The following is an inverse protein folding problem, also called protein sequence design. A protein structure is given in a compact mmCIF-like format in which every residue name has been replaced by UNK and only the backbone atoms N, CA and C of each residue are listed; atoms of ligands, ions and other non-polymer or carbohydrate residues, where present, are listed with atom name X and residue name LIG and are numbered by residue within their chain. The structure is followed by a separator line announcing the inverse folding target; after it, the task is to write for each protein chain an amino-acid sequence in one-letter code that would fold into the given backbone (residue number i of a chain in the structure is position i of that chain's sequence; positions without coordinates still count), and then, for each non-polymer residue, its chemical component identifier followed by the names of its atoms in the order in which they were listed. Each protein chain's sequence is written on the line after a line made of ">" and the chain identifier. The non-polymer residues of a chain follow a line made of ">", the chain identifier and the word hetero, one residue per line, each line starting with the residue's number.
data_IF_120553848349
#
_entry.id   IF_120553848349
#
_cell.length_a   1.000
_cell.length_b   1.000
_cell.length_c   1.000
_cell.angle_alpha   90.00
_cell.angle_beta   90.00
_cell.angle_gamma   90.00
#
_symmetry.space_group_name_H-M   'P 1'
#
loop_
_entity.id
_entity.type
_entity.pdbx_description
1 polymer ?
#
# COMPACT_ATOMS: atom_id res chain seq x y z
N UNK A 1 17.94 7.22 -4.90
CA UNK A 1 18.55 6.49 -5.38
C UNK A 1 17.06 5.47 -5.06
N UNK A 2 16.18 5.07 -3.78
CA UNK A 2 15.44 4.29 -4.25
C UNK A 2 14.23 4.36 -5.22
N UNK A 3 13.78 6.06 -6.01
CA UNK A 3 12.58 5.74 -6.93
C UNK A 3 13.42 5.16 -8.94
N UNK A 4 14.91 5.81 -8.09
CA UNK A 4 15.70 5.76 -9.71
C UNK A 4 16.04 4.29 -9.74
N UNK A 5 16.25 3.22 -9.00
CA UNK A 5 16.06 1.74 -8.74
C UNK A 5 14.71 1.09 -9.14
N UNK A 6 13.60 1.69 -8.35
CA UNK A 6 12.62 1.04 -8.71
C UNK A 6 11.77 1.33 -10.68
N UNK A 7 12.36 2.35 -10.85
CA UNK A 7 12.00 2.79 -12.45
C UNK A 7 12.89 2.01 -13.46
N UNK A 8 13.58 1.52 -13.04
CA UNK A 8 14.21 0.43 -14.48
C UNK A 8 13.85 -0.98 -14.57
N UNK A 9 13.37 -1.64 -13.47
CA UNK A 9 12.74 -2.78 -13.16
C UNK A 9 11.35 -2.98 -13.02
N UNK A 10 10.39 -2.45 -12.74
CA UNK A 10 9.02 -1.92 -12.18
C UNK A 10 8.68 -3.15 -11.35
N UNK A 11 9.41 -3.25 -10.14
CA UNK A 11 9.04 -4.54 -9.24
C UNK A 11 7.77 -4.17 -8.21
N UNK A 12 7.00 -2.52 -8.52
CA UNK A 12 6.55 -2.38 -7.34
C UNK A 12 4.80 -2.93 -7.98
N UNK A 13 4.07 -3.61 -6.69
CA UNK A 13 3.04 -4.54 -6.88
C UNK A 13 2.29 -3.07 -7.20
N UNK A 14 0.83 -3.58 -7.82
CA UNK A 14 -0.34 -2.37 -8.19
C UNK A 14 -0.92 -1.80 -6.42
N UNK A 15 -0.68 -2.08 -5.34
CA UNK A 15 -1.39 -1.94 -4.19
C UNK A 15 -0.19 -1.11 -3.49
N UNK A 16 1.06 -0.82 -3.90
CA UNK A 16 2.16 -0.35 -3.43
C UNK A 16 1.82 0.87 -3.57
N UNK A 17 1.81 2.23 -2.49
CA UNK A 17 1.29 3.35 -2.99
C UNK A 17 2.24 4.49 -3.07
N UNK A 18 3.48 3.82 -1.52
CA UNK A 18 4.26 4.83 -1.80
C UNK A 18 5.39 4.86 -3.33
N UNK A 19 5.84 5.94 -3.77
CA UNK A 19 7.14 5.14 -4.94
C UNK A 19 6.67 5.64 -6.23
N UNK A 20 5.56 5.43 -5.85
CA UNK A 20 4.16 5.44 -7.49
C UNK A 20 3.53 6.90 -8.27
N UNK A 21 4.53 7.95 -9.39
CA UNK A 21 3.49 8.82 -9.73
C UNK A 21 2.05 8.25 -9.95
N UNK A 22 0.72 9.59 -9.65
CA UNK A 22 -0.64 9.36 -9.12
C UNK A 22 -1.16 8.56 -8.28
N UNK A 23 0.08 7.96 -7.27
CA UNK A 23 -0.27 7.73 -5.65
C UNK A 23 -0.11 8.35 -4.64
N UNK A 24 -0.99 8.57 -3.48
CA UNK A 24 -0.95 9.10 -2.02
C UNK A 24 -0.91 8.03 -1.05
N UNK A 25 -0.79 8.91 -0.39
CA UNK A 25 -1.19 8.06 1.81
C UNK A 25 -3.03 8.14 1.80
N UNK A 26 -3.06 9.45 0.96
CA UNK A 26 -4.77 9.52 0.88
C UNK A 26 -5.50 8.37 -0.18
N UNK A 27 -4.98 7.94 -1.38
CA UNK A 27 -5.25 7.26 -1.79
C UNK A 27 -5.10 5.43 -1.68
N UNK A 28 -4.60 5.68 -0.42
CA UNK A 28 -4.07 4.33 0.04
C UNK A 28 -5.07 4.06 0.83
N UNK A 29 -5.22 5.55 1.70
CA UNK A 29 -6.55 5.12 2.50
C UNK A 29 -8.12 4.96 2.22
N UNK A 30 -7.77 5.86 1.00
CA UNK A 30 -9.73 5.61 0.42
C UNK A 30 -9.67 4.28 0.10
N UNK A 31 -8.39 3.56 -0.60
CA UNK A 31 -8.52 2.46 -1.01
C UNK A 31 -8.40 1.13 0.38
N UNK A 32 -8.18 1.62 0.94
CA UNK A 32 -8.73 0.85 2.15
C UNK A 32 -10.05 1.09 2.78
N UNK A 33 -10.91 1.98 3.06
CA UNK A 33 -11.68 2.43 3.44
C UNK A 33 -13.16 2.08 3.14
N UNK A 34 -12.63 2.15 1.48
CA UNK A 34 -13.54 1.39 0.11
C UNK A 34 -13.84 -0.28 0.31
N UNK A 35 -12.62 -1.04 0.62
CA UNK A 35 -12.74 -2.56 0.80
C UNK A 35 -13.35 -2.38 1.93
N UNK A 36 -13.16 -1.78 3.48
CA UNK A 36 -13.93 -2.11 4.44
C UNK A 36 -15.60 -1.78 4.27
N UNK A 37 -16.18 -0.61 4.29
CA UNK A 37 -17.30 -0.30 3.74
C UNK A 37 -17.95 -1.05 2.56
N UNK A 38 -17.17 -1.90 1.46
CA UNK A 38 -17.80 -2.83 0.19
C UNK A 38 -18.09 -4.23 1.41
N UNK A 39 -17.03 -4.57 2.25
CA UNK A 39 -17.39 -5.59 3.27
C UNK A 39 -18.57 -6.04 3.87
N UNK A 40 -18.86 -4.50 4.81
CA UNK A 40 -19.94 -4.02 5.11
C UNK A 40 -21.27 -4.55 4.94
N UNK A 41 -21.39 -3.44 3.89
CA UNK A 41 -22.35 -3.39 2.58
C UNK A 41 -22.54 -5.27 2.29
N UNK A 42 -21.74 -6.16 2.20
CA UNK A 42 -22.06 -7.17 1.97
C UNK A 42 -22.41 -8.36 3.63
N UNK A 43 -22.42 -8.08 4.30
CA UNK A 43 -22.39 -7.91 5.93
C UNK A 43 -21.04 -9.03 5.76
N UNK A 44 -20.44 -9.27 5.58
CA UNK A 44 -19.09 -10.19 5.82
C UNK A 44 -18.13 -9.53 6.66
N UNK A 45 -17.47 -10.09 7.30
CA UNK A 45 -16.27 -10.02 8.41
C UNK A 45 -15.05 -8.70 7.97
N UNK A 46 -14.43 -7.68 8.13
CA UNK A 46 -13.73 -6.90 7.73
C UNK A 46 -12.29 -7.27 8.33
N UNK A 47 -11.56 -7.78 8.30
CA UNK A 47 -10.49 -7.70 9.51
C UNK A 47 -9.09 -7.20 8.68
N UNK A 48 -8.67 -6.20 9.35
CA UNK A 48 -7.18 -6.07 9.29
C UNK A 48 -5.59 -6.33 10.14
N UNK A 49 -5.00 -6.46 9.37
CA UNK A 49 -3.85 -6.71 10.00
C UNK A 49 -2.82 -5.65 9.65
N UNK A 50 -2.44 -4.94 10.33
CA UNK A 50 -0.97 -3.71 10.24
C UNK A 50 0.36 -4.37 10.80
N UNK A 51 1.36 -4.08 9.93
CA UNK A 51 2.55 -4.85 9.91
C UNK A 51 3.52 -3.52 9.86
N UNK A 52 4.72 -3.48 10.73
CA UNK A 52 5.60 -2.64 10.54
C UNK A 52 6.63 -3.36 10.73
N UNK A 53 7.67 -3.41 9.57
CA UNK A 53 9.15 -4.02 9.33
C UNK A 53 10.70 -3.27 9.87
N UNK A 54 11.03 -3.76 11.08
CA UNK A 54 12.26 -3.38 11.35
C UNK A 54 13.28 -3.15 10.62
N UNK A 55 13.55 -2.39 10.32
CA UNK A 55 15.09 -2.08 9.20
C UNK A 55 14.66 -2.15 7.65
N UNK A 56 13.26 -2.03 7.51
CA UNK A 56 12.80 -2.03 6.18
C UNK A 56 13.64 -0.84 5.71
N UNK A 57 14.03 -0.19 5.65
CA UNK A 57 15.13 0.86 4.59
C UNK A 57 16.14 0.86 5.03
N UNK A 58 16.93 0.04 6.00
CA UNK A 58 17.90 0.28 6.97
C UNK A 58 18.96 -1.15 6.71
N UNK A 59 19.07 -1.91 5.74
CA UNK A 59 19.81 -3.06 6.29
C UNK A 59 21.28 -2.74 5.38
N UNK A 60 21.81 -1.89 6.16
CA UNK A 60 23.91 -1.90 6.37
C UNK A 60 24.22 -2.90 7.53
#
# INVERSE_FOLDING_TARGET
>A
HIRDYLGSNNPLHNLQFAYQPGKSTETALHKLVSKIEDTLERKEIALATFLDIQGAFDNT
#
